data_IF_316363338313
#
_entry.id   IF_316363338313
#
_cell.length_a   1.000
_cell.length_b   1.000
_cell.length_c   1.000
_cell.angle_alpha   90.00
_cell.angle_beta   90.00
_cell.angle_gamma   90.00
#
_symmetry.space_group_name_H-M   'P 1'
#
loop_
_entity.id
_entity.type
_entity.pdbx_description
1 polymer ?
#
# COMPACT_ATOMS: atom_id res chain seq x y z
N UNK A 1 96.37 -0.12 -32.60
CA UNK A 1 95.37 -0.80 -31.61
C UNK A 1 94.58 0.11 -30.83
N UNK A 2 93.11 0.24 -31.16
CA UNK A 2 92.53 0.94 -30.25
C UNK A 2 91.22 0.28 -29.36
N UNK A 3 91.55 0.37 -28.27
CA UNK A 3 90.27 -0.32 -27.43
C UNK A 3 89.35 0.96 -27.32
N UNK A 4 88.00 0.49 -27.86
CA UNK A 4 87.15 1.56 -27.78
C UNK A 4 86.32 1.38 -26.32
N UNK A 5 85.96 2.23 -25.11
CA UNK A 5 85.05 2.01 -23.76
C UNK A 5 83.61 2.22 -24.15
N UNK A 6 83.27 0.94 -24.29
CA UNK A 6 81.36 1.23 -24.04
C UNK A 6 80.93 1.86 -22.92
N UNK A 7 80.39 2.64 -22.95
CA UNK A 7 79.60 3.52 -21.53
C UNK A 7 78.22 2.91 -21.49
N UNK A 8 77.82 2.38 -20.52
CA UNK A 8 76.40 1.89 -20.37
C UNK A 8 76.32 2.65 -19.56
N UNK A 9 74.69 3.75 -20.67
CA UNK A 9 73.85 4.24 -19.98
C UNK A 9 72.85 3.37 -19.22
N UNK A 10 72.89 4.00 -17.52
CA UNK A 10 71.85 3.37 -16.86
C UNK A 10 70.12 4.31 -16.50
N UNK A 11 69.21 3.80 -18.03
CA UNK A 11 68.21 4.82 -17.79
C UNK A 11 67.68 4.03 -16.62
N UNK A 12 67.03 5.43 -15.86
CA UNK A 12 66.15 4.97 -14.61
C UNK A 12 64.79 4.86 -15.01
N UNK A 13 63.95 4.21 -14.79
CA UNK A 13 62.60 3.30 -15.37
C UNK A 13 61.86 3.81 -14.08
N UNK A 14 61.31 5.26 -14.31
CA UNK A 14 60.56 5.57 -13.28
C UNK A 14 59.03 5.49 -13.34
N UNK A 15 58.68 4.16 -12.20
CA UNK A 15 57.35 3.46 -12.16
C UNK A 15 56.45 4.79 -11.26
N UNK A 16 55.41 5.46 -12.57
CA UNK A 16 54.56 6.36 -11.77
C UNK A 16 53.34 4.93 -11.50
N UNK A 17 53.09 5.15 -10.33
CA UNK A 17 51.96 4.27 -9.46
C UNK A 17 50.66 5.03 -9.66
N UNK A 18 49.84 5.06 -10.83
CA UNK A 18 48.39 4.93 -10.94
C UNK A 18 47.30 4.48 -9.75
N UNK A 19 47.70 5.39 -8.65
CA UNK A 19 46.96 4.88 -7.42
C UNK A 19 45.13 5.23 -8.10
N UNK A 20 44.65 4.21 -8.38
CA UNK A 20 42.92 4.20 -8.76
C UNK A 20 42.36 3.88 -7.93
N UNK A 21 41.62 5.28 -7.56
CA UNK A 21 40.85 5.75 -6.41
C UNK A 21 39.59 4.74 -6.49
N UNK A 22 39.06 3.87 -6.22
CA UNK A 22 37.77 2.88 -6.82
C UNK A 22 36.58 3.87 -5.95
N UNK A 23 36.28 5.04 -6.16
CA UNK A 23 34.87 4.94 -5.43
C UNK A 23 34.33 4.41 -5.14
N UNK A 24 34.01 3.73 -4.04
CA UNK A 24 32.97 3.49 -3.57
C UNK A 24 31.73 3.90 -3.82
N UNK A 25 30.28 3.70 -5.07
CA UNK A 25 29.27 3.68 -4.57
C UNK A 25 28.40 3.42 -3.26
N UNK A 26 28.43 4.48 -2.69
CA UNK A 26 27.16 4.29 -1.33
C UNK A 26 25.64 3.49 -1.79
N UNK A 27 25.91 2.57 -1.88
CA UNK A 27 24.59 2.40 -1.93
C UNK A 27 23.03 2.56 -0.81
N UNK A 28 22.22 3.40 -1.25
CA UNK A 28 21.63 3.43 -0.62
C UNK A 28 20.60 2.51 -0.08
N UNK A 29 20.09 2.84 0.96
CA UNK A 29 19.96 1.91 2.18
C UNK A 29 18.00 1.33 1.11
N UNK A 30 17.78 0.29 1.11
CA UNK A 30 16.48 0.46 0.32
C UNK A 30 15.67 -0.04 1.70
N UNK A 31 14.24 1.15 1.59
CA UNK A 31 13.45 1.20 2.22
C UNK A 31 12.42 0.05 2.47
N UNK A 32 12.40 -0.60 3.71
CA UNK A 32 11.96 -1.40 3.70
C UNK A 32 10.27 -1.07 3.29
N UNK A 33 9.53 -2.75 2.85
CA UNK A 33 8.38 -2.55 2.32
C UNK A 33 7.44 -3.57 3.35
N UNK A 34 6.67 -3.60 3.61
CA UNK A 34 5.32 -4.06 3.96
C UNK A 34 3.60 -4.50 3.58
N UNK A 35 3.01 -5.17 3.34
CA UNK A 35 2.10 -5.31 2.47
C UNK A 35 0.90 -5.93 3.09
N UNK A 36 -0.21 -4.82 2.84
CA UNK A 36 -1.83 -5.39 3.26
C UNK A 36 -2.35 -5.19 1.69
N UNK A 37 -2.98 -6.44 2.13
CA UNK A 37 -4.38 -6.46 0.80
C UNK A 37 -6.02 -5.83 1.03
N UNK A 38 -6.36 -5.22 0.17
CA UNK A 38 -7.51 -5.34 0.17
C UNK A 38 -8.61 -5.99 -0.55
N UNK A 39 -9.06 -6.89 -0.33
CA UNK A 39 -9.64 -7.98 -0.87
C UNK A 39 -11.47 -7.66 -0.52
N UNK A 40 -12.27 -7.86 -1.70
CA UNK A 40 -13.47 -7.91 -1.78
C UNK A 40 -14.14 -9.38 -2.93
N UNK A 41 -15.16 -9.46 -3.14
CA UNK A 41 -15.40 -10.69 -3.97
C UNK A 41 -17.51 -10.14 -4.14
N UNK A 42 -16.94 -8.88 -5.20
CA UNK A 42 -18.53 -8.19 -5.49
C UNK A 42 -18.67 -9.13 -6.73
N UNK A 43 -19.99 -9.30 -7.21
CA UNK A 43 -20.84 -9.83 -8.39
C UNK A 43 -20.95 -8.97 -9.45
N UNK A 44 -20.39 -8.88 -10.18
CA UNK A 44 -20.18 -7.49 -11.40
C UNK A 44 -21.71 -7.01 -11.82
N UNK A 45 -22.44 -8.33 -12.22
CA UNK A 45 -23.80 -7.87 -13.06
C UNK A 45 -24.83 -7.51 -11.96
N UNK A 46 -24.69 -7.57 -10.29
CA UNK A 46 -25.44 -6.43 -9.44
C UNK A 46 -25.06 -5.42 -9.12
N UNK A 47 -23.89 -5.25 -8.95
CA UNK A 47 -23.25 -4.10 -8.74
C UNK A 47 -22.85 -3.45 -9.79
N UNK A 48 -22.81 -3.47 -10.81
CA UNK A 48 -22.91 -2.73 -11.59
C UNK A 48 -23.86 -2.56 -12.36
N UNK A 49 -24.79 -3.03 -12.02
CA UNK A 49 -26.77 -2.34 -12.17
C UNK A 49 -26.78 -1.56 -11.42
N UNK A 50 -26.43 -1.09 -9.99
CA UNK A 50 -26.91 -0.70 -9.58
C UNK A 50 -25.83 0.92 -9.02
N UNK A 51 -24.28 0.91 -9.43
CA UNK A 51 -23.10 1.56 -9.02
C UNK A 51 -22.89 2.22 -10.46
N UNK A 52 -22.97 1.57 -11.90
CA UNK A 52 -22.49 1.65 -13.09
C UNK A 52 -21.57 0.97 -13.42
N UNK A 53 -21.09 0.68 -14.71
CA UNK A 53 -20.15 0.15 -15.44
C UNK A 53 -18.71 0.26 -14.87
N UNK A 54 -18.85 -0.96 -15.07
CA UNK A 54 -16.66 -0.88 -14.37
C UNK A 54 -16.46 -1.06 -12.86
N UNK A 55 -18.02 -0.29 -12.01
CA UNK A 55 -17.74 -0.66 -10.43
C UNK A 55 -17.26 -1.84 -10.04
N UNK A 56 -17.45 -2.71 -10.42
CA UNK A 56 -16.72 -3.97 -9.91
C UNK A 56 -16.65 -4.43 -10.83
N UNK A 57 -15.61 -4.46 -10.93
CA UNK A 57 -13.73 -5.72 -12.24
C UNK A 57 -13.75 -6.55 -11.00
N UNK A 58 -14.21 -7.61 -10.43
CA UNK A 58 -13.95 -9.02 -10.48
C UNK A 58 -13.82 -9.84 -11.36
N UNK A 59 -12.51 -10.50 -11.16
CA UNK A 59 -12.26 -11.45 -12.49
C UNK A 59 -11.86 -12.81 -11.70
N UNK A 60 -12.20 -12.70 -10.55
CA UNK A 60 -11.64 -13.90 -9.39
C UNK A 60 -13.06 -15.02 -10.08
N UNK A 61 -12.46 -16.44 -10.19
CA UNK A 61 -13.23 -17.33 -10.46
C UNK A 61 -13.63 -17.68 -8.72
N UNK A 62 -14.47 -17.28 -8.39
CA UNK A 62 -15.00 -17.69 -7.04
C UNK A 62 -16.55 -17.47 -6.41
N UNK A 63 -16.98 -17.54 -5.34
CA UNK A 63 -18.37 -17.30 -5.24
C UNK A 63 -18.35 -15.57 -4.99
N UNK A 64 -19.39 -15.11 -5.45
CA UNK A 64 -19.66 -13.71 -5.25
C UNK A 64 -20.93 -13.35 -4.62
N UNK A 65 -20.40 -12.31 -3.71
CA UNK A 65 -21.89 -11.57 -3.19
C UNK A 65 -22.14 -10.55 -3.75
N UNK A 66 -23.73 -10.78 -4.22
CA UNK A 66 -24.60 -9.97 -4.48
C UNK A 66 -24.71 -8.37 -3.73
N UNK A 67 -24.87 -7.09 -4.79
CA UNK A 67 -25.28 -6.12 -3.91
C UNK A 67 -25.77 -5.98 -3.14
N UNK A 68 -27.37 -6.46 -2.99
CA UNK A 68 -28.54 -6.88 -2.16
C UNK A 68 -28.00 -7.39 -1.01
N UNK A 69 -27.35 -9.13 -1.14
CA UNK A 69 -26.71 -9.65 -0.28
C UNK A 69 -25.55 -8.89 0.59
N UNK A 70 -24.38 -8.19 -0.21
CA UNK A 70 -24.00 -7.19 0.92
C UNK A 70 -24.54 -6.18 1.99
N UNK A 71 -25.77 -5.54 1.42
CA UNK A 71 -26.24 -4.35 2.17
C UNK A 71 -27.32 -5.49 3.26
N UNK A 72 -27.41 -6.03 2.97
CA UNK A 72 -28.20 -6.70 4.10
C UNK A 72 -27.76 -7.29 5.37
N UNK A 73 -26.71 -8.24 5.10
CA UNK A 73 -25.54 -8.61 6.27
C UNK A 73 -24.86 -7.91 6.57
N UNK A 74 -24.24 -6.17 5.98
CA UNK A 74 -23.92 -5.36 6.88
C UNK A 74 -24.73 -4.51 7.65
N UNK A 75 -26.68 -4.65 7.12
CA UNK A 75 -27.38 -4.04 7.66
C UNK A 75 -27.93 -4.84 9.15
N UNK A 76 -27.89 -6.21 9.23
CA UNK A 76 -28.25 -6.95 10.41
C UNK A 76 -26.43 -6.97 11.30
N UNK A 77 -25.40 -6.12 10.69
CA UNK A 77 -24.43 -6.32 11.75
C UNK A 77 -23.50 -7.36 11.74
N UNK A 78 -23.66 -8.26 10.30
CA UNK A 78 -23.05 -9.37 10.17
C UNK A 78 -22.11 -9.14 8.55
N UNK A 79 -21.62 -7.96 8.40
CA UNK A 79 -20.58 -8.02 7.42
C UNK A 79 -19.40 -8.99 6.87
N UNK A 80 -19.91 -8.81 5.27
CA UNK A 80 -19.35 -10.14 4.90
C UNK A 80 -17.86 -10.66 5.23
N UNK A 81 -17.16 -11.21 5.46
CA UNK A 81 -15.90 -11.67 5.90
C UNK A 81 -15.44 -11.17 4.81
N UNK A 82 -15.49 -11.64 3.52
CA UNK A 82 -14.41 -11.85 1.86
C UNK A 82 -14.33 -10.03 1.65
N UNK A 83 -15.29 -9.22 2.37
CA UNK A 83 -14.64 -7.70 2.02
C UNK A 83 -13.45 -7.18 3.31
N UNK A 84 -12.40 -7.38 3.30
CA UNK A 84 -11.18 -7.42 4.13
C UNK A 84 -10.00 -6.59 3.51
N UNK A 85 -9.31 -6.47 4.88
CA UNK A 85 -7.31 -5.98 4.64
C UNK A 85 -7.17 -7.38 5.35
N UNK A 86 -5.80 -7.80 4.33
CA UNK A 86 -5.03 -8.87 4.74
C UNK A 86 -3.99 -8.27 5.18
N UNK A 87 -2.65 -8.40 6.06
CA UNK A 87 -3.36 -8.80 7.55
C UNK A 87 -3.79 -7.60 8.10
N UNK A 88 -5.20 -7.91 9.44
CA UNK A 88 -6.00 -6.98 9.63
C UNK A 88 -4.86 -6.10 11.36
N UNK A 89 -3.92 -6.41 11.91
CA UNK A 89 -3.28 -6.13 12.40
C UNK A 89 -1.67 -6.67 11.91
N UNK A 90 -0.43 -5.57 11.53
CA UNK A 90 0.77 -5.66 10.98
C UNK A 90 1.69 -4.75 12.15
N UNK A 91 2.67 -5.59 12.34
CA UNK A 91 3.37 -4.63 13.09
C UNK A 91 4.60 -4.31 12.32
N UNK A 92 5.53 -3.14 12.12
CA UNK A 92 6.84 -2.79 10.99
C UNK A 92 7.70 -1.74 12.32
N UNK A 93 8.62 -1.53 11.75
CA UNK A 93 9.48 -1.00 12.12
C UNK A 93 9.76 0.49 11.60
N UNK A 94 10.08 1.40 12.43
CA UNK A 94 10.04 2.98 11.76
C UNK A 94 10.93 2.98 10.29
N UNK A 95 10.20 3.62 9.82
CA UNK A 95 10.64 4.04 8.56
C UNK A 95 10.66 3.19 7.25
N UNK A 96 9.39 1.85 7.93
CA UNK A 96 8.72 0.92 6.37
C UNK A 96 7.87 2.03 5.93
N UNK A 97 7.65 1.44 4.84
CA UNK A 97 6.15 1.54 3.68
C UNK A 97 5.80 0.69 3.56
N UNK A 98 4.41 1.29 3.80
CA UNK A 98 3.21 0.13 3.77
C UNK A 98 2.66 0.09 2.27
N UNK A 99 2.89 -0.41 1.33
CA UNK A 99 2.18 -1.03 0.23
C UNK A 99 0.90 -1.88 0.54
N UNK A 100 -0.48 -0.73 -0.26
CA UNK A 100 -1.82 -1.29 0.21
C UNK A 100 -2.09 -1.66 -1.31
N UNK A 101 -2.18 -3.53 -1.65
CA UNK A 101 -2.77 -3.24 -2.83
C UNK A 101 -4.29 -3.88 -2.97
N UNK A 102 -5.01 -3.23 -3.60
CA UNK A 102 -6.53 -3.66 -4.02
C UNK A 102 -6.42 -5.05 -5.14
N UNK A 103 -6.63 -6.02 -4.72
CA UNK A 103 -6.66 -7.27 -5.02
C UNK A 103 -8.31 -7.70 -5.50
N UNK A 104 -9.38 -6.92 -4.63
CA UNK A 104 -10.61 -7.22 -4.73
C UNK A 104 -11.21 -6.36 -6.17
N UNK A 105 -12.51 -6.30 -6.42
CA UNK A 105 -13.07 -6.11 -7.79
C UNK A 105 -13.87 -4.30 -7.40
N UNK A 106 -14.02 -4.03 -6.39
CA UNK A 106 -14.48 -2.81 -6.03
C UNK A 106 -13.33 -1.75 -5.70
N UNK A 107 -13.96 -0.35 -6.14
CA UNK A 107 -12.57 0.64 -5.10
C UNK A 107 -12.91 0.57 -4.03
N UNK A 108 -11.32 0.84 -2.97
CA UNK A 108 -11.61 0.56 -1.54
C UNK A 108 -10.73 1.89 -0.77
N UNK A 109 -10.95 2.20 0.35
CA UNK A 109 -9.84 3.57 0.64
C UNK A 109 -9.31 3.09 1.87
N UNK A 110 -7.91 2.79 2.05
CA UNK A 110 -6.82 3.44 3.07
C UNK A 110 -7.04 4.47 4.37
N UNK A 111 -7.77 4.92 4.73
CA UNK A 111 -7.78 5.96 5.28
C UNK A 111 -7.26 5.84 6.75
N UNK A 112 -6.55 6.71 7.14
CA UNK A 112 -6.20 6.56 8.45
C UNK A 112 -7.34 7.36 9.26
N UNK A 113 -7.30 6.79 10.30
CA UNK A 113 -8.56 7.46 11.36
C UNK A 113 -8.01 7.42 12.79
N UNK A 114 -8.44 8.20 13.77
CA UNK A 114 -8.36 8.63 15.06
C UNK A 114 -8.70 7.89 15.80
N UNK A 115 -10.15 7.01 15.34
CA UNK A 115 -10.74 5.78 16.02
C UNK A 115 -11.79 5.21 14.98
N UNK A 116 -11.82 3.90 14.80
CA UNK A 116 -12.52 3.00 13.70
C UNK A 116 -14.06 3.66 14.20
N UNK A 117 -14.89 4.16 12.55
CA UNK A 117 -16.14 4.45 13.17
C UNK A 117 -17.03 3.77 11.96
N UNK A 118 -18.47 4.36 11.28
CA UNK A 118 -18.38 4.19 10.01
C UNK A 118 -18.31 4.79 9.39
N UNK A 119 -18.27 4.48 7.65
CA UNK A 119 -17.72 4.45 6.53
C UNK A 119 -18.93 6.31 6.58
N UNK A 120 -18.58 6.53 4.83
CA UNK A 120 -19.80 7.50 4.18
C UNK A 120 -20.78 7.27 3.78
N UNK A 121 -21.09 5.65 3.04
CA UNK A 121 -22.10 4.68 3.07
C UNK A 121 -22.66 4.28 4.24
N UNK A 122 -24.06 5.50 4.41
CA UNK A 122 -24.63 5.27 5.86
C UNK A 122 -25.31 3.39 6.13
N UNK A 123 -26.02 3.03 4.68
CA UNK A 123 -26.35 1.35 4.82
C UNK A 123 -25.43 0.87 5.28
N UNK A 124 -24.40 0.56 5.20
CA UNK A 124 -23.22 -0.35 5.65
C UNK A 124 -22.18 -0.29 6.92
N UNK A 125 -23.11 1.02 8.17
CA UNK A 125 -22.40 1.50 8.83
C UNK A 125 -22.52 0.95 10.09
N UNK A 126 -24.11 -0.20 10.13
CA UNK A 126 -24.72 -0.98 10.89
C UNK A 126 -25.02 0.34 12.43
N UNK A 127 -25.40 1.51 12.01
CA UNK A 127 -25.24 2.52 13.00
C UNK A 127 -24.08 2.98 14.00
N UNK A 128 -23.25 2.92 13.48
CA UNK A 128 -22.21 3.18 13.62
C UNK A 128 -22.06 4.61 13.17
N UNK A 129 -21.44 6.11 14.07
CA UNK A 129 -21.18 7.30 13.44
C UNK A 129 -19.88 7.57 12.33
N UNK A 130 -20.46 7.84 11.55
CA UNK A 130 -19.39 8.19 10.24
C UNK A 130 -17.96 8.72 10.78
N UNK A 131 -16.97 7.94 10.82
CA UNK A 131 -15.47 8.47 11.13
C UNK A 131 -15.27 10.28 10.61
N UNK A 132 -14.93 10.91 11.41
CA UNK A 132 -14.99 12.30 10.61
C UNK A 132 -13.80 12.55 9.58
N UNK A 133 -12.82 11.28 9.29
CA UNK A 133 -11.53 11.33 8.50
C UNK A 133 -12.77 10.60 7.07
N UNK A 134 -13.70 10.01 7.15
CA UNK A 134 -14.53 9.34 6.13
C UNK A 134 -15.79 10.23 5.98
N UNK A 135 -15.74 11.66 6.59
CA UNK A 135 -16.76 12.61 6.56
C UNK A 135 -16.46 13.41 4.83
N UNK A 136 -17.90 13.61 4.17
CA UNK A 136 -17.85 14.19 2.95
C UNK A 136 -17.52 12.90 1.07
N UNK A 137 -16.86 11.49 2.21
CA UNK A 137 -16.89 10.35 0.57
C UNK A 137 -16.10 11.22 0.11
N UNK A 138 -16.14 10.43 -1.25
CA UNK A 138 -14.81 10.89 -2.60
C UNK A 138 -14.92 12.21 -2.78
N UNK A 139 -15.52 13.47 -2.08
CA UNK A 139 -15.68 14.84 -2.33
C UNK A 139 -14.62 15.20 -1.57
N UNK A 140 -14.08 14.53 -0.27
CA UNK A 140 -12.83 15.34 0.44
C UNK A 140 -12.45 14.77 0.01
N UNK A 141 -10.84 15.78 0.50
CA UNK A 141 -9.59 15.34 0.11
C UNK A 141 -8.65 14.32 0.23
N UNK A 142 -8.86 13.83 1.95
CA UNK A 142 -8.73 12.82 2.17
C UNK A 142 -9.20 11.80 2.21
N UNK A 143 -10.53 11.28 2.11
CA UNK A 143 -10.39 10.44 1.68
C UNK A 143 -10.56 9.94 0.12
N UNK A 144 -10.18 11.12 -0.94
CA UNK A 144 -9.90 11.45 -2.44
C UNK A 144 -8.53 10.18 -2.58
N UNK A 145 -7.43 10.97 -1.46
CA UNK A 145 -6.15 10.75 -1.67
C UNK A 145 -5.85 9.10 -0.75
N UNK A 146 -6.61 8.47 -0.09
CA UNK A 146 -6.71 6.99 -0.12
C UNK A 146 -7.36 6.31 -0.63
N UNK A 147 -8.09 6.33 -1.68
CA UNK A 147 -8.68 5.66 -2.64
C UNK A 147 -7.59 4.68 -3.71
N UNK A 148 -8.36 3.40 -3.33
CA UNK A 148 -7.42 2.18 -4.12
C UNK A 148 -8.63 1.65 -4.94
N UNK A 149 -7.99 2.03 -6.28
CA UNK A 149 -9.21 1.63 -7.70
C UNK A 149 -8.09 -0.01 -8.04
N UNK A 150 -9.35 -0.73 -8.15
CA UNK A 150 -9.24 -2.28 -8.53
C UNK A 150 -7.72 -2.41 -9.44
N UNK A 151 -7.32 -3.44 -8.79
CA UNK A 151 -5.45 -4.09 -9.40
C UNK A 151 -4.47 -2.38 -9.19
N UNK A 152 -4.76 -1.76 -8.41
CA UNK A 152 -3.94 -0.57 -8.02
C UNK A 152 -3.43 -0.99 -7.16
N UNK A 153 -2.42 -0.04 -6.53
CA UNK A 153 -1.90 0.31 -4.81
C UNK A 153 -1.62 1.75 -4.18
N UNK A 154 -1.74 2.04 -3.38
CA UNK A 154 -1.19 3.08 -2.38
C UNK A 154 0.02 2.93 -1.58
N UNK A 155 0.89 3.81 -1.32
CA UNK A 155 1.82 3.58 -0.26
C UNK A 155 1.67 4.83 1.18
N UNK A 156 1.40 4.39 2.09
CA UNK A 156 1.70 4.76 3.13
C UNK A 156 3.44 4.88 4.19
N UNK A 157 4.10 6.06 3.92
CA UNK A 157 5.23 6.44 4.71
C UNK A 157 5.16 7.53 5.59
N UNK A 158 6.57 7.30 6.42
CA UNK A 158 6.38 8.75 7.41
C UNK A 158 5.52 8.21 9.06
N UNK A 159 5.24 6.83 8.85
CA UNK A 159 4.53 6.80 10.42
C UNK A 159 5.13 6.81 11.41
N UNK A 160 4.69 7.39 12.66
CA UNK A 160 5.35 7.77 13.88
C UNK A 160 5.51 6.64 14.83
N UNK A 161 5.92 6.84 15.33
CA UNK A 161 6.07 5.36 16.76
C UNK A 161 4.98 4.80 17.29
N UNK A 162 4.28 4.01 17.81
CA UNK A 162 2.75 3.70 18.06
C UNK A 162 1.88 3.31 17.38
N UNK A 163 0.81 2.99 17.88
CA UNK A 163 -0.64 2.95 16.61
C UNK A 163 -0.91 3.61 16.46
N UNK A 164 -1.24 2.87 14.47
CA UNK A 164 -2.20 3.61 13.92
C UNK A 164 -3.32 2.50 13.33
N UNK A 165 -4.16 3.65 13.06
CA UNK A 165 -5.49 2.89 12.83
C UNK A 165 -6.23 3.12 11.15
N UNK A 166 -6.21 2.30 10.41
CA UNK A 166 -6.98 2.31 9.05
C UNK A 166 -8.15 1.63 8.46
N UNK A 167 -9.14 2.15 7.97
CA UNK A 167 -10.29 1.83 7.57
C UNK A 167 -10.85 1.81 6.18
N UNK A 168 -11.57 1.36 5.25
CA UNK A 168 -12.11 1.67 4.37
C UNK A 168 -13.00 2.77 4.54
N UNK A 169 -13.30 3.80 3.90
CA UNK A 169 -14.59 4.42 4.14
C UNK A 169 -15.84 4.41 3.37
N UNK A 170 -15.54 3.33 2.98
CA UNK A 170 -16.87 2.49 1.85
C UNK A 170 -17.26 1.29 3.12
N UNK A 171 -16.69 0.81 3.54
CA UNK A 171 -16.66 -0.63 4.07
C UNK A 171 -16.37 -0.08 5.82
N UNK A 172 -16.68 -0.46 6.23
CA UNK A 172 -15.92 0.61 7.57
C UNK A 172 -15.74 -0.85 8.28
N UNK A 173 -15.92 -1.88 8.27
CA UNK A 173 -15.75 -3.29 8.38
C UNK A 173 -14.60 -3.88 8.45
N UNK A 174 -13.87 -3.38 7.12
CA UNK A 174 -12.39 -3.25 6.74
C UNK A 174 -11.51 -2.58 7.41
N UNK A 175 -10.72 -3.12 8.39
CA UNK A 175 -10.00 -2.48 9.36
C UNK A 175 -8.65 -2.92 9.92
N UNK A 176 -7.27 -2.16 9.89
CA UNK A 176 -6.30 -2.38 9.77
C UNK A 176 -5.82 -1.85 11.19
N UNK A 177 -5.09 -2.02 12.21
CA UNK A 177 -4.14 -1.46 13.00
C UNK A 177 -2.91 -2.02 12.68
N UNK A 178 -1.84 -0.70 12.71
CA UNK A 178 -0.51 -0.78 12.53
C UNK A 178 0.48 -0.05 13.45
N UNK A 179 1.06 -1.22 14.10
CA UNK A 179 1.84 -0.94 14.87
C UNK A 179 3.03 -0.85 14.82
N UNK A 180 3.86 0.66 14.98
CA UNK A 180 5.03 0.82 14.19
C UNK A 180 6.35 1.06 15.69
N UNK A 181 7.00 -0.04 15.87
CA UNK A 181 8.39 0.07 17.17
C UNK A 181 9.38 0.68 16.38
#
# INVERSE_FOLDING_TARGET
>A
MNGGKKKFVLGAILLFGANLMMAQAASTPLTPVAQIIALDECEPSSFNAMLGADFCKNVALGAFTSFSKLFDEASEGHPDPNWDFEPDVLTIKQGTTVNVANEGGEPHTFTEVKNFGGGFVDGLNHGEATAPECAGGFGSVDVARTRILQGSSVNVSGLSKGEHLFQCCIHPWMRVKVEVK
#
